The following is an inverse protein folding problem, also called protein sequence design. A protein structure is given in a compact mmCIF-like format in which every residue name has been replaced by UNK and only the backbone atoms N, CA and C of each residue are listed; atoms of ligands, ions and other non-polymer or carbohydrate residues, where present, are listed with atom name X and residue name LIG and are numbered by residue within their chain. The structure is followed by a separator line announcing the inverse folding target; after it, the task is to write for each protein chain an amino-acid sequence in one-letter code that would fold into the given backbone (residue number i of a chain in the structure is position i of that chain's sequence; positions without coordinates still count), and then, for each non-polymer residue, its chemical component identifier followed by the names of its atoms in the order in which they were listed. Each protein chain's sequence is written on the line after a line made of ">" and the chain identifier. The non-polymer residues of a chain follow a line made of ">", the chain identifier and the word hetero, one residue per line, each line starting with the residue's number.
data_IF_882718920756
#
_entry.id   IF_882718920756
#
_cell.length_a   1.000
_cell.length_b   1.000
_cell.length_c   1.000
_cell.angle_alpha   90.00
_cell.angle_beta   90.00
_cell.angle_gamma   90.00
#
_symmetry.space_group_name_H-M   'P 1'
#
loop_
_entity.id
_entity.type
_entity.pdbx_description
1 polymer ?
#
# COMPACT_ATOMS: atom_id res chain seq x y z
N UNK A 1 -5.49 3.87 14.96
CA UNK A 1 -4.11 2.69 14.71
C UNK A 1 -4.41 3.08 13.28
N UNK A 2 -3.61 3.40 12.38
CA UNK A 2 -3.59 3.83 10.92
C UNK A 2 -2.81 3.08 9.83
N UNK A 3 -3.38 2.49 8.84
CA UNK A 3 -3.31 1.37 7.88
C UNK A 3 -2.37 2.28 6.95
N UNK A 4 -1.33 2.14 6.69
CA UNK A 4 -0.45 2.44 5.82
C UNK A 4 0.15 1.50 4.76
N UNK A 5 -0.42 1.43 3.57
CA UNK A 5 -0.37 0.72 1.79
C UNK A 5 0.84 1.44 1.42
N UNK A 6 2.03 0.30 1.12
CA UNK A 6 2.70 0.71 -0.11
C UNK A 6 2.65 -0.80 -1.34
N UNK A 7 3.48 0.20 -2.08
CA UNK A 7 3.72 -0.86 -3.63
C UNK A 7 5.01 -0.68 -3.89
N UNK A 8 5.09 -1.72 -4.70
CA UNK A 8 6.30 -1.67 -4.92
C UNK A 8 6.91 -2.99 -5.21
N UNK A 9 8.25 -3.45 -6.17
CA UNK A 9 8.83 -4.81 -6.14
C UNK A 9 9.97 -5.07 -4.56
N UNK A 10 9.61 -6.36 -4.21
CA UNK A 10 10.55 -6.69 -3.12
C UNK A 10 11.56 -5.83 -3.07
N UNK A 11 12.70 -5.73 -3.54
CA UNK A 11 13.88 -4.58 -3.25
C UNK A 11 13.50 -3.58 -3.22
N UNK A 12 12.64 -2.96 -3.98
CA UNK A 12 12.66 -1.69 -3.72
C UNK A 12 11.84 -1.69 -2.00
N UNK A 13 10.74 -1.97 -2.05
CA UNK A 13 10.22 -1.88 -0.64
C UNK A 13 11.20 -2.23 0.48
N UNK A 14 12.49 -3.08 0.76
CA UNK A 14 13.19 -3.33 1.10
C UNK A 14 14.05 -1.97 1.79
N UNK A 15 14.86 -2.02 0.50
CA UNK A 15 15.55 -1.17 0.45
C UNK A 15 15.37 1.10 0.67
N UNK A 16 13.80 1.23 0.69
CA UNK A 16 13.07 1.73 1.50
C UNK A 16 12.63 2.05 2.88
N UNK A 17 13.36 0.20 3.32
CA UNK A 17 12.91 0.88 4.77
C UNK A 17 11.69 -0.27 5.37
N UNK A 18 10.73 0.41 4.15
CA UNK A 18 9.04 0.22 4.54
C UNK A 18 8.78 -1.17 5.03
N UNK A 19 9.69 -2.87 4.47
CA UNK A 19 9.50 -3.95 5.24
C UNK A 19 11.10 -4.56 5.16
N UNK A 20 11.08 -5.94 5.93
CA UNK A 20 11.80 -6.55 5.92
C UNK A 20 11.98 -7.74 4.82
N UNK A 21 13.03 -8.86 4.51
CA UNK A 21 13.28 -9.96 3.53
C UNK A 21 12.13 -10.55 4.28
N UNK A 22 12.32 -10.89 5.64
CA UNK A 22 11.55 -11.91 6.08
C UNK A 22 9.97 -11.50 6.05
N UNK A 23 9.32 -10.20 5.94
CA UNK A 23 8.19 -10.09 5.64
C UNK A 23 7.63 -10.43 4.49
N UNK A 24 8.35 -10.62 3.39
CA UNK A 24 7.92 -10.78 1.81
C UNK A 24 8.45 -11.90 1.84
N UNK A 25 8.73 -12.81 2.66
CA UNK A 25 9.20 -14.14 2.68
C UNK A 25 7.36 -15.05 1.90
N UNK A 26 8.16 -16.18 1.29
CA UNK A 26 6.81 -17.49 0.78
C UNK A 26 6.40 -17.67 1.90
N UNK A 27 4.76 -17.52 1.70
CA UNK A 27 3.60 -18.35 2.86
C UNK A 27 3.75 -17.30 4.11
N UNK A 28 4.29 -16.19 4.45
CA UNK A 28 3.98 -14.65 5.04
C UNK A 28 3.22 -14.27 4.54
N UNK A 29 1.71 -14.14 4.08
CA UNK A 29 0.75 -13.08 3.74
C UNK A 29 0.31 -12.28 4.95
N UNK A 30 0.32 -12.49 6.05
CA UNK A 30 -0.48 -11.73 7.00
C UNK A 30 0.54 -12.52 8.23
N UNK A 31 1.15 -11.38 9.30
CA UNK A 31 1.52 -11.41 10.44
C UNK A 31 1.72 -10.48 11.42
N UNK A 32 2.71 -10.50 12.76
CA UNK A 32 3.32 -9.59 13.58
C UNK A 32 4.47 -9.20 12.85
N UNK A 33 5.20 -7.94 12.64
CA UNK A 33 6.32 -7.62 12.59
C UNK A 33 7.66 -8.03 14.03
N UNK A 34 8.65 -7.78 13.68
CA UNK A 34 9.37 -7.84 14.94
C UNK A 34 8.85 -6.85 16.32
N UNK A 35 8.50 -5.86 15.82
CA UNK A 35 8.08 -4.53 17.10
C UNK A 35 6.33 -4.68 17.17
N UNK A 36 5.84 -6.30 16.99
CA UNK A 36 4.76 -6.18 17.43
C UNK A 36 3.63 -6.11 16.67
N UNK A 37 3.70 -5.24 15.34
CA UNK A 37 2.69 -4.86 14.63
C UNK A 37 1.85 -5.50 13.63
N UNK A 38 0.61 -5.58 13.27
CA UNK A 38 0.25 -6.56 11.67
C UNK A 38 0.82 -5.85 10.77
N UNK A 39 0.93 -6.50 9.83
CA UNK A 39 1.21 -6.47 8.59
C UNK A 39 0.27 -7.89 7.69
N UNK A 40 0.27 -7.38 6.45
CA UNK A 40 -0.21 -8.02 5.44
C UNK A 40 0.17 -7.85 4.29
N UNK A 41 0.61 -9.09 3.28
CA UNK A 41 1.21 -8.33 1.81
C UNK A 41 0.40 -9.28 0.79
N UNK A 42 0.31 -8.71 -0.63
CA UNK A 42 -0.56 -9.50 -1.27
C UNK A 42 0.82 -9.11 -2.38
N UNK A 43 1.00 -10.19 -3.18
CA UNK A 43 1.42 -10.12 -4.44
C UNK A 43 1.28 -10.28 -5.39
N UNK A 44 1.25 -9.77 -6.83
CA UNK A 44 0.84 -9.40 -8.04
C UNK A 44 2.14 -9.51 -9.35
N UNK A 45 1.37 -10.20 -10.85
CA UNK A 45 2.13 -10.03 -11.56
C UNK A 45 1.79 -8.63 -12.30
N UNK A 46 2.85 -7.36 -12.47
CA UNK A 46 2.20 -6.51 -13.90
C UNK A 46 2.67 -7.16 -15.00
N UNK A 47 2.47 -6.80 -15.84
CA UNK A 47 2.88 -6.23 -17.45
C UNK A 47 2.60 -4.85 -17.53
N UNK A 48 4.14 -4.34 -17.76
CA UNK A 48 4.12 -3.09 -18.59
C UNK A 48 4.20 -3.10 -20.09
N UNK A 49 3.60 -2.09 -20.82
CA UNK A 49 4.10 -2.18 -21.70
C UNK A 49 5.65 -2.18 -22.50
N UNK A 50 5.83 -3.54 -22.86
CA UNK A 50 7.32 -3.31 -23.24
C UNK A 50 8.57 -4.46 -22.39
N UNK A 51 7.78 -4.57 -21.15
CA UNK A 51 8.49 -5.30 -20.16
C UNK A 51 8.52 -6.34 -19.97
N UNK A 52 8.94 -7.49 -19.21
CA UNK A 52 8.72 -8.75 -19.16
C UNK A 52 7.63 -8.20 -17.67
N UNK A 53 6.88 -9.79 -17.48
CA UNK A 53 6.40 -9.76 -16.42
C UNK A 53 6.91 -9.82 -15.30
N UNK A 54 6.59 -8.82 -14.19
CA UNK A 54 7.71 -8.58 -13.28
C UNK A 54 6.48 -8.71 -11.73
N UNK A 55 6.94 -9.12 -10.58
CA UNK A 55 6.55 -9.41 -9.47
C UNK A 55 6.59 -8.02 -8.70
N UNK A 56 5.15 -7.79 -8.20
CA UNK A 56 4.96 -6.65 -7.35
C UNK A 56 4.28 -6.83 -6.49
N UNK A 57 4.49 -6.16 -4.56
CA UNK A 57 3.65 -6.47 -3.92
C UNK A 57 3.15 -5.09 -3.40
N UNK A 58 1.91 -5.52 -2.86
CA UNK A 58 0.94 -4.97 -1.86
C UNK A 58 1.32 -4.94 -0.42
N UNK A 59 1.74 -3.99 0.20
CA UNK A 59 2.16 -4.15 2.01
C UNK A 59 1.39 -3.35 2.38
N UNK A 60 0.25 -3.79 3.35
CA UNK A 60 -1.01 -3.12 4.65
C UNK A 60 0.35 -2.75 5.65
N UNK A 61 1.01 -2.35 6.39
CA UNK A 61 0.89 -2.02 7.82
C UNK A 61 0.17 -1.00 9.18
N UNK A 62 -0.31 -2.10 9.74
CA UNK A 62 -1.11 -1.32 10.79
C UNK A 62 -0.29 -0.60 11.84
N UNK A 63 -0.03 0.65 12.03
CA UNK A 63 0.57 1.68 13.29
C UNK A 63 -0.33 2.01 13.53
N UNK A 64 0.22 2.44 15.11
CA UNK A 64 0.17 3.84 15.97
C UNK A 64 0.52 5.20 15.63
N UNK A 65 -1.28 5.80 15.55
CA UNK A 65 -0.95 7.09 15.19
C UNK A 65 0.76 7.99 14.63
N UNK A 66 0.75 7.98 16.23
CA UNK A 66 2.05 8.37 16.81
C UNK A 66 3.52 7.89 16.43
N UNK A 67 3.37 6.66 15.77
CA UNK A 67 4.75 6.34 14.84
C UNK A 67 4.44 6.83 13.68
N UNK A 68 3.24 7.32 12.75
CA UNK A 68 3.21 6.93 11.57
C UNK A 68 4.49 8.41 10.94
N UNK A 69 4.91 9.19 11.26
CA UNK A 69 5.37 10.58 10.82
C UNK A 69 7.10 10.13 10.79
N UNK A 70 7.59 8.57 11.54
CA UNK A 70 8.91 7.96 11.66
C UNK A 70 8.51 6.94 10.95
N UNK A 71 8.19 6.49 9.66
CA UNK A 71 7.53 5.53 8.90
C UNK A 71 7.77 5.94 7.21
N UNK A 72 9.23 5.49 6.87
CA UNK A 72 9.49 6.07 5.48
C UNK A 72 8.31 5.79 4.51
N UNK A 73 8.37 6.96 3.75
CA UNK A 73 7.02 7.51 2.87
C UNK A 73 6.02 7.23 3.21
N UNK A 74 5.37 7.11 5.10
CA UNK A 74 3.93 6.75 5.40
C UNK A 74 2.99 7.86 5.04
N UNK A 75 3.64 9.17 5.13
CA UNK A 75 2.64 10.15 4.72
C UNK A 75 2.37 10.67 3.49
N UNK A 76 3.13 10.45 2.70
CA UNK A 76 2.86 10.17 1.36
C UNK A 76 2.42 9.05 0.72
N UNK A 77 2.50 7.59 1.08
CA UNK A 77 1.68 7.28 0.71
C UNK A 77 0.13 6.93 1.27
N UNK A 78 0.17 7.73 2.86
CA UNK A 78 -1.31 8.37 3.58
C UNK A 78 -2.08 9.37 2.33
N UNK A 79 -1.29 10.28 1.81
CA UNK A 79 -1.58 11.30 1.32
C UNK A 79 -2.35 10.56 -0.25
N UNK A 80 -1.22 9.91 -1.24
CA UNK A 80 -2.68 9.31 -2.27
C UNK A 80 -3.24 8.43 -2.40
N UNK A 81 -3.67 7.57 -0.75
CA UNK A 81 -4.72 7.46 -0.51
C UNK A 81 -5.98 7.96 -0.22
N UNK A 82 -5.95 9.62 0.67
CA UNK A 82 -6.73 10.00 0.38
C UNK A 82 -7.34 11.16 -0.77
N UNK A 83 -6.17 11.55 -1.20
CA UNK A 83 -6.15 11.99 -2.28
C UNK A 83 -7.38 11.29 -3.77
N UNK A 84 -7.19 9.43 -3.75
CA UNK A 84 -7.79 8.50 -4.40
C UNK A 84 -9.01 8.39 -4.09
N UNK A 85 -9.23 9.04 -2.68
CA UNK A 85 -10.80 8.67 -2.06
C UNK A 85 -11.47 9.94 -2.76
N UNK A 86 -10.77 10.96 -2.05
CA UNK A 86 -11.66 12.30 -2.82
C UNK A 86 -12.17 12.14 -4.38
N UNK A 87 -11.04 12.01 -5.31
CA UNK A 87 -10.91 11.27 -7.00
C UNK A 87 -12.37 10.63 -6.47
N UNK A 88 -12.62 9.21 -6.32
CA UNK A 88 -13.50 8.61 -6.67
C UNK A 88 -15.38 9.35 -5.99
N UNK A 89 -14.81 9.72 -4.88
CA UNK A 89 -16.08 10.48 -4.36
C UNK A 89 -16.71 11.49 -5.96
N UNK A 90 -15.62 12.45 -5.90
CA UNK A 90 -15.60 13.66 -6.96
C UNK A 90 -16.95 12.91 -8.58
N UNK A 91 -16.08 11.68 -8.66
CA UNK A 91 -16.22 10.85 -9.64
C UNK A 91 -18.11 10.37 -9.87
N UNK A 92 -17.92 9.59 -8.86
CA UNK A 92 -19.48 8.70 -8.30
C UNK A 92 -20.55 10.11 -8.08
N UNK A 93 -20.13 10.94 -7.64
CA UNK A 93 -21.54 12.42 -7.44
C UNK A 93 -21.61 12.97 -8.75
N UNK A 94 -21.07 13.01 -9.92
CA UNK A 94 -20.55 13.06 -11.18
C UNK A 94 -21.70 12.07 -11.93
N UNK A 95 -21.51 10.94 -11.45
CA UNK A 95 -22.45 9.68 -12.15
C UNK A 95 -23.21 9.72 -11.72
N UNK A 96 -23.82 10.34 -10.28
CA UNK A 96 -25.51 9.70 -10.04
C UNK A 96 -25.99 11.38 -9.99
N UNK A 97 -25.58 12.40 -10.51
CA UNK A 97 -25.91 13.68 -11.10
C UNK A 97 -26.43 13.82 -12.47
N UNK A 98 -25.58 13.20 -13.07
CA UNK A 98 -25.97 12.78 -14.19
C UNK A 98 -27.50 11.76 -14.79
N UNK A 99 -27.25 10.70 -14.04
CA UNK A 99 -28.18 10.18 -13.79
C UNK A 99 -30.13 10.35 -13.35
N UNK A 100 -29.52 11.92 -12.80
CA UNK A 100 -30.99 12.21 -12.31
C UNK A 100 -31.88 13.63 -13.13
N UNK A 101 -30.56 13.70 -14.04
CA UNK A 101 -31.32 15.16 -15.14
C UNK A 101 -32.04 14.84 -16.67
#
# INVERSE_FOLDING_TARGET
>A
MIVIRYYGTAADLVLAGVVTADMLAPGRRQRVDAEGHRFCQDSYYMVDVGRQPHRIHRVSRWKPAELVGRLPGALDAIAAHEELGAWLEAVANRLTTASSS
#
